data_IF_056838707428
#
_entry.id   IF_056838707428
#
_cell.length_a   1.000
_cell.length_b   1.000
_cell.length_c   1.000
_cell.angle_alpha   90.00
_cell.angle_beta   90.00
_cell.angle_gamma   90.00
#
_symmetry.space_group_name_H-M   'P 1'
#
loop_
_entity.id
_entity.type
_entity.pdbx_description
1 polymer ?
#
# COMPACT_ATOMS: atom_id res chain seq x y z
N UNK A 1 -59.09 30.30 -19.02
CA UNK A 1 -58.11 29.99 -17.86
C UNK A 1 -57.25 29.36 -18.73
N UNK A 2 -55.70 29.16 -19.12
CA UNK A 2 -54.77 28.33 -19.27
C UNK A 2 -53.79 27.76 -17.69
N UNK A 3 -54.27 26.90 -17.42
CA UNK A 3 -53.85 25.90 -16.19
C UNK A 3 -51.81 26.26 -16.93
N UNK A 4 -51.91 26.36 -15.87
CA UNK A 4 -49.59 26.70 -15.58
C UNK A 4 -49.96 25.06 -15.15
N UNK A 5 -49.09 24.18 -15.23
CA UNK A 5 -48.65 23.38 -14.68
C UNK A 5 -46.80 23.53 -14.61
N UNK A 6 -46.95 23.98 -13.57
CA UNK A 6 -45.12 24.42 -12.62
C UNK A 6 -44.71 22.75 -12.23
N UNK A 7 -43.66 22.28 -13.39
CA UNK A 7 -43.22 21.14 -12.78
C UNK A 7 -41.74 21.40 -11.68
N UNK A 8 -42.11 21.48 -10.89
CA UNK A 8 -41.16 21.53 -9.89
C UNK A 8 -39.95 20.07 -9.88
N UNK A 9 -38.93 20.93 -10.65
CA UNK A 9 -37.78 19.20 -10.55
C UNK A 9 -37.48 19.21 -8.98
N UNK A 10 -37.41 18.29 -8.65
CA UNK A 10 -36.76 17.76 -7.51
C UNK A 10 -35.30 17.05 -7.76
N UNK A 11 -34.38 18.08 -7.34
CA UNK A 11 -33.30 17.40 -7.34
C UNK A 11 -32.88 16.30 -6.36
N UNK A 12 -32.95 14.93 -6.77
CA UNK A 12 -31.98 14.13 -5.74
C UNK A 12 -30.84 14.21 -5.61
N UNK A 13 -30.25 14.66 -4.46
CA UNK A 13 -28.83 14.73 -4.58
C UNK A 13 -28.73 13.04 -4.42
N UNK A 14 -27.94 12.82 -5.01
CA UNK A 14 -27.71 11.01 -5.12
C UNK A 14 -26.27 11.66 -4.38
N UNK A 15 -25.77 10.98 -2.87
CA UNK A 15 -24.26 11.05 -2.30
C UNK A 15 -23.70 10.62 -3.16
N UNK A 16 -22.39 10.75 -3.45
CA UNK A 16 -21.93 9.91 -4.32
C UNK A 16 -21.13 8.53 -3.55
N UNK A 17 -22.11 7.14 -4.01
CA UNK A 17 -21.28 6.08 -3.74
C UNK A 17 -20.05 6.04 -3.41
N UNK A 18 -20.18 5.48 -1.82
CA UNK A 18 -18.41 5.31 -1.31
C UNK A 18 -18.16 4.41 -2.29
N UNK A 19 -16.51 4.37 -2.93
CA UNK A 19 -15.84 2.85 -3.18
C UNK A 19 -16.17 1.97 -2.60
N UNK A 20 -16.31 0.62 -3.12
CA UNK A 20 -16.26 -0.18 -2.19
C UNK A 20 -15.08 -0.15 -1.63
N UNK A 21 -14.70 -0.64 -0.39
CA UNK A 21 -13.35 -1.41 -0.15
C UNK A 21 -12.66 -2.59 -1.05
N UNK A 22 -11.46 -2.90 -1.36
CA UNK A 22 -10.86 -4.07 -2.06
C UNK A 22 -11.22 -4.99 -1.30
N UNK A 23 -11.53 -6.25 -1.68
CA UNK A 23 -12.12 -7.30 -1.04
C UNK A 23 -10.72 -8.02 -0.39
N UNK A 24 -10.15 -8.16 0.63
CA UNK A 24 -8.78 -8.85 0.96
C UNK A 24 -9.05 -10.87 0.45
N UNK A 25 -9.84 -11.46 0.56
CA UNK A 25 -10.04 -12.62 0.37
C UNK A 25 -9.50 -12.78 -1.42
N UNK A 26 -9.59 -11.32 -2.33
CA UNK A 26 -8.67 -11.65 -3.50
C UNK A 26 -7.53 -11.70 -3.71
N UNK A 27 -6.68 -11.46 -2.35
CA UNK A 27 -5.23 -11.87 -2.66
C UNK A 27 -4.60 -13.22 -2.50
N UNK A 28 -5.50 -14.36 -2.14
CA UNK A 28 -5.99 -15.54 -2.32
C UNK A 28 -6.12 -16.16 -3.36
N UNK A 29 -6.79 -15.02 -4.28
CA UNK A 29 -7.80 -15.95 -5.49
C UNK A 29 -6.66 -16.76 -6.69
N UNK A 30 -7.50 -17.99 -6.75
CA UNK A 30 -7.17 -18.38 -8.10
C UNK A 30 -6.24 -17.81 -9.10
N UNK A 31 -7.18 -16.64 -9.40
CA UNK A 31 -7.03 -15.57 -10.54
C UNK A 31 -5.93 -14.75 -10.25
N UNK A 32 -5.77 -13.72 -9.48
CA UNK A 32 -4.65 -13.24 -8.87
C UNK A 32 -3.36 -13.88 -8.79
N UNK A 33 -2.89 -15.12 -8.46
CA UNK A 33 -2.24 -15.80 -8.43
C UNK A 33 -1.90 -16.42 -9.53
N UNK A 34 -2.60 -16.59 -10.54
CA UNK A 34 -2.45 -17.24 -12.06
C UNK A 34 -1.41 -16.44 -12.56
N UNK A 35 -1.95 -14.98 -12.20
CA UNK A 35 -2.01 -13.54 -12.76
C UNK A 35 0.07 -13.30 -12.71
N UNK A 36 0.75 -14.25 -11.69
CA UNK A 36 1.73 -14.00 -10.87
C UNK A 36 1.79 -13.27 -9.16
N UNK A 37 0.68 -12.82 -9.02
CA UNK A 37 0.50 -12.05 -7.92
C UNK A 37 -0.01 -12.69 -6.72
N UNK A 38 -0.35 -12.16 -5.77
CA UNK A 38 -1.12 -12.77 -4.74
C UNK A 38 -0.70 -13.31 -3.49
N UNK A 39 -1.18 -13.78 -2.42
CA UNK A 39 -0.56 -14.19 -1.56
C UNK A 39 -0.76 -15.59 -1.43
N UNK A 40 0.20 -16.39 -0.79
CA UNK A 40 -0.06 -17.89 -0.06
C UNK A 40 -0.26 -18.27 1.41
N UNK A 41 -1.51 -18.22 1.88
CA UNK A 41 -1.62 -18.41 3.53
C UNK A 41 -0.84 -19.46 3.57
N UNK A 42 -0.79 -19.66 4.68
CA UNK A 42 -0.37 -20.72 5.41
C UNK A 42 -1.08 -21.67 6.52
N UNK A 43 -1.46 -23.10 6.26
CA UNK A 43 -2.47 -23.75 7.30
C UNK A 43 -1.96 -23.67 8.64
N UNK A 44 -2.93 -23.64 9.46
CA UNK A 44 -3.11 -23.78 11.00
C UNK A 44 -1.83 -24.79 11.44
N UNK A 45 -1.50 -25.71 10.76
CA UNK A 45 -0.26 -26.22 11.28
C UNK A 45 1.08 -26.79 10.01
N UNK A 46 1.14 -25.52 10.21
CA UNK A 46 2.70 -25.40 8.99
C UNK A 46 3.96 -26.69 9.30
N UNK A 47 3.97 -26.44 7.95
CA UNK A 47 5.40 -27.69 7.89
C UNK A 47 6.31 -26.97 7.85
N UNK A 48 7.89 -27.24 7.98
CA UNK A 48 8.74 -26.70 8.12
C UNK A 48 9.42 -25.55 7.68
N UNK A 49 8.71 -25.59 6.31
CA UNK A 49 9.29 -24.48 5.37
C UNK A 49 7.63 -23.98 5.07
N UNK A 50 6.80 -24.14 5.18
CA UNK A 50 5.49 -23.63 4.93
C UNK A 50 5.76 -22.06 5.38
N UNK A 51 6.68 -21.60 6.61
CA UNK A 51 6.89 -20.20 6.62
C UNK A 51 7.63 -19.30 4.95
N UNK A 52 8.46 -20.40 4.72
CA UNK A 52 9.23 -19.50 3.22
C UNK A 52 7.73 -18.77 2.28
N UNK A 53 7.02 -19.49 2.06
CA UNK A 53 5.27 -19.14 1.63
C UNK A 53 5.02 -17.57 1.89
N UNK A 54 5.76 -17.25 3.14
CA UNK A 54 5.18 -15.68 3.66
C UNK A 54 6.01 -15.24 3.11
N UNK A 55 7.49 -15.25 2.88
CA UNK A 55 8.59 -14.21 2.14
C UNK A 55 8.71 -14.22 0.82
N UNK A 56 7.49 -15.49 -0.18
CA UNK A 56 7.79 -15.58 -1.53
C UNK A 56 6.29 -14.75 -2.29
N UNK A 57 6.96 -13.73 -2.75
CA UNK A 57 7.03 -12.93 -2.32
C UNK A 57 6.35 -12.47 -0.77
N UNK A 58 6.93 -11.81 -0.02
CA UNK A 58 6.73 -11.22 1.33
C UNK A 58 5.67 -10.00 1.06
N UNK A 59 5.58 -9.67 -0.27
CA UNK A 59 4.57 -8.85 -0.82
C UNK A 59 3.86 -9.06 -2.55
N UNK A 60 2.62 -8.52 -3.02
CA UNK A 60 2.69 -9.17 -3.91
C UNK A 60 1.72 -8.05 -4.72
N UNK A 61 1.93 -7.60 -5.92
CA UNK A 61 1.60 -6.07 -6.67
C UNK A 61 0.28 -6.61 -7.01
N UNK A 62 -0.61 -6.00 -6.92
CA UNK A 62 -1.85 -6.05 -6.96
C UNK A 62 -2.32 -5.03 -8.82
N UNK A 63 -3.09 -6.24 -9.63
CA UNK A 63 -3.44 -5.79 -10.95
C UNK A 63 -4.16 -4.73 -11.09
N UNK A 64 -3.52 -3.70 -12.33
CA UNK A 64 -3.73 -2.49 -12.22
C UNK A 64 -3.33 -2.13 -13.51
N UNK A 65 -3.86 -1.45 -14.31
CA UNK A 65 -3.66 -1.16 -15.90
C UNK A 65 -3.13 -2.46 -16.50
N UNK A 66 -2.93 -2.43 -17.85
CA UNK A 66 -2.97 -3.27 -18.61
C UNK A 66 -1.62 -4.27 -18.05
N UNK A 67 -0.54 -4.37 -16.92
CA UNK A 67 0.45 -5.37 -16.61
C UNK A 67 -0.24 -6.16 -15.85
N UNK A 68 0.53 -7.16 -15.59
CA UNK A 68 0.38 -7.99 -14.60
C UNK A 68 1.52 -8.17 -13.73
N UNK A 69 1.41 -8.43 -12.26
CA UNK A 69 2.57 -8.86 -11.13
C UNK A 69 3.38 -9.21 -11.86
N UNK A 70 4.86 -9.01 -11.44
CA UNK A 70 5.22 -8.17 -10.50
C UNK A 70 5.30 -6.60 -11.29
N UNK A 71 5.00 -6.67 -12.54
CA UNK A 71 4.70 -5.29 -13.22
C UNK A 71 3.54 -4.76 -13.45
N UNK A 72 2.66 -4.68 -12.07
CA UNK A 72 1.60 -3.95 -12.27
C UNK A 72 1.87 -2.67 -12.13
N UNK A 73 0.82 -1.56 -12.97
CA UNK A 73 1.02 -0.37 -12.84
C UNK A 73 1.05 0.00 -11.71
N UNK A 74 1.61 1.27 -11.24
CA UNK A 74 1.63 2.22 -10.37
C UNK A 74 0.42 2.93 -10.04
N UNK A 75 -0.10 3.37 -8.81
CA UNK A 75 -1.31 3.58 -8.68
C UNK A 75 -1.18 5.34 -7.85
N UNK A 76 -1.91 6.19 -8.06
CA UNK A 76 -1.58 7.48 -7.60
C UNK A 76 -2.20 7.65 -6.32
N UNK A 77 -1.83 7.79 -4.91
CA UNK A 77 -2.46 7.82 -3.60
C UNK A 77 -2.31 8.90 -3.52
N UNK A 78 -3.77 9.87 -2.68
CA UNK A 78 -3.53 11.02 -1.90
C UNK A 78 -4.12 11.01 -0.29
N UNK A 79 -3.67 11.30 0.61
CA UNK A 79 -4.21 11.54 2.01
C UNK A 79 -3.54 12.32 3.16
N UNK A 80 -3.68 12.46 4.31
CA UNK A 80 -3.36 12.67 5.47
C UNK A 80 -2.54 11.73 6.53
N UNK A 81 -1.71 12.54 6.43
CA UNK A 81 -0.45 11.37 7.57
C UNK A 81 -0.68 11.52 8.69
N UNK A 82 -1.29 10.16 9.10
CA UNK A 82 -1.49 9.91 11.12
C UNK A 82 -0.30 9.60 11.27
N UNK A 83 0.88 8.83 11.36
CA UNK A 83 1.74 8.27 11.94
C UNK A 83 2.80 8.27 10.71
N UNK A 84 3.85 8.40 11.11
CA UNK A 84 5.41 8.06 10.71
C UNK A 84 6.55 7.33 11.59
N UNK A 85 6.88 5.95 11.26
CA UNK A 85 7.71 5.16 12.33
C UNK A 85 8.63 4.40 11.20
N UNK A 86 9.97 3.74 12.00
CA UNK A 86 10.73 2.63 11.41
C UNK A 86 10.21 1.82 11.85
N UNK A 87 10.25 0.68 11.17
CA UNK A 87 9.77 -0.44 11.34
C UNK A 87 11.23 -1.37 12.03
N UNK A 88 11.08 -1.14 13.49
CA UNK A 88 12.59 -1.83 13.82
C UNK A 88 12.55 -3.17 14.21
N UNK A 89 13.26 -3.69 13.61
CA UNK A 89 13.45 -5.46 13.74
C UNK A 89 12.32 -5.95 13.11
N UNK A 90 10.86 -5.87 12.29
CA UNK A 90 10.29 -6.44 11.65
C UNK A 90 10.46 -7.14 10.10
N UNK A 91 11.36 -6.42 9.80
CA UNK A 91 12.08 -6.30 8.72
C UNK A 91 12.68 -8.01 8.04
N UNK A 92 12.36 -8.52 7.00
CA UNK A 92 13.62 -9.71 6.98
C UNK A 92 14.50 -9.12 6.18
N UNK A 93 15.81 -9.52 6.46
CA UNK A 93 16.88 -8.79 5.95
C UNK A 93 17.91 -10.12 4.99
N UNK A 94 17.20 -10.90 4.38
CA UNK A 94 16.96 -11.59 3.47
C UNK A 94 16.00 -10.56 1.68
N UNK A 95 15.50 -10.07 2.10
CA UNK A 95 14.53 -9.19 0.82
C UNK A 95 14.72 -7.53 1.35
N UNK A 96 15.30 -7.11 2.33
CA UNK A 96 15.66 -5.76 2.86
C UNK A 96 17.06 -5.62 2.12
N UNK A 97 17.32 -4.38 1.90
CA UNK A 97 18.88 -3.52 2.22
C UNK A 97 19.05 -2.93 3.53
N UNK A 98 17.68 -2.26 3.98
CA UNK A 98 17.74 -1.58 5.10
C UNK A 98 16.16 -1.64 5.83
N UNK A 99 15.94 -1.12 6.77
CA UNK A 99 14.63 -1.44 7.79
C UNK A 99 13.78 -0.12 6.58
N UNK A 100 12.76 -0.44 6.95
CA UNK A 100 11.54 0.64 6.28
C UNK A 100 10.92 1.57 7.25
N UNK A 101 10.94 2.79 5.98
CA UNK A 101 10.43 4.04 6.94
C UNK A 101 8.89 3.73 6.63
N UNK A 102 7.86 3.73 7.43
CA UNK A 102 6.75 3.36 7.43
C UNK A 102 5.53 4.53 7.71
N UNK A 103 4.94 5.15 7.14
CA UNK A 103 3.79 6.34 6.75
C UNK A 103 2.72 5.69 6.60
N UNK A 104 1.79 6.48 7.70
CA UNK A 104 0.33 5.45 7.58
C UNK A 104 -0.90 7.06 6.83
N UNK A 105 -1.43 6.58 6.09
CA UNK A 105 -2.18 7.54 5.65
C UNK A 105 -4.08 7.55 5.61
N UNK A 106 -4.39 8.46 6.19
CA UNK A 106 -5.72 8.54 5.96
C UNK A 106 -5.93 8.80 4.42
N UNK A 107 -6.46 8.05 4.21
CA UNK A 107 -6.45 7.83 2.39
C UNK A 107 -7.83 9.28 2.10
N UNK A 108 -7.84 9.73 1.29
CA UNK A 108 -8.86 10.52 0.64
C UNK A 108 -9.81 9.91 0.11
N UNK A 109 -11.14 10.20 0.01
CA UNK A 109 -12.36 9.65 -0.12
C UNK A 109 -11.88 9.45 -1.33
N UNK A 110 -11.93 10.05 -2.37
CA UNK A 110 -11.60 9.75 -3.52
C UNK A 110 -10.74 8.54 -3.96
N UNK A 111 -9.69 8.18 -2.78
CA UNK A 111 -9.29 6.96 -3.50
C UNK A 111 -9.44 5.41 -2.74
N UNK A 112 -9.74 5.58 -2.20
CA UNK A 112 -10.59 4.18 -1.19
C UNK A 112 -11.03 3.41 -1.77
N UNK A 113 -10.79 3.16 -3.27
CA UNK A 113 -11.14 1.74 -3.92
C UNK A 113 -9.62 1.33 -3.46
N UNK A 114 -8.32 1.65 -3.29
CA UNK A 114 -6.93 1.40 -3.09
C UNK A 114 -6.83 0.74 -1.62
N UNK A 115 -8.05 0.93 -0.79
CA UNK A 115 -8.20 0.30 0.86
C UNK A 115 -8.61 -0.80 0.64
N UNK A 116 -8.11 -2.00 1.10
CA UNK A 116 -8.64 -3.46 1.47
C UNK A 116 -9.47 -3.48 2.46
N UNK A 117 -10.68 -4.21 2.79
CA UNK A 117 -11.34 -4.91 3.81
C UNK A 117 -10.34 -5.25 5.22
N UNK A 118 -9.01 -5.77 4.80
CA UNK A 118 -8.65 -5.78 5.98
C UNK A 118 -7.59 -4.88 6.52
N UNK A 119 -7.66 -3.72 5.45
CA UNK A 119 -7.08 -2.59 6.27
C UNK A 119 -8.26 -1.90 7.63
N UNK A 120 -9.29 -2.06 7.02
CA UNK A 120 -10.49 -1.40 7.83
C UNK A 120 -11.16 -2.37 8.80
N UNK A 121 -10.15 -3.87 8.75
CA UNK A 121 -11.10 -4.72 9.42
C UNK A 121 -10.82 -4.94 11.42
N UNK A 122 -11.17 -5.83 12.03
CA UNK A 122 -10.89 -5.71 13.42
C UNK A 122 -9.17 -6.19 13.31
N UNK A 123 -8.61 -6.64 12.68
CA UNK A 123 -6.95 -6.84 12.19
C UNK A 123 -6.03 -5.66 11.75
N UNK A 124 -6.94 -4.46 11.12
CA UNK A 124 -6.66 -2.99 10.52
C UNK A 124 -5.65 -2.64 11.22
N UNK A 125 -4.60 -2.33 10.92
CA UNK A 125 -3.13 -1.35 11.33
C UNK A 125 -3.87 -0.36 11.57
N UNK A 126 -3.35 0.52 12.53
CA UNK A 126 -3.55 1.15 13.06
C UNK A 126 -4.91 2.69 12.30
N UNK A 127 -6.03 1.75 12.90
CA UNK A 127 -7.56 2.04 13.10
C UNK A 127 -8.24 2.15 11.55
N UNK A 128 -7.35 1.29 10.52
CA UNK A 128 -7.83 1.39 9.34
C UNK A 128 -7.28 2.33 8.18
N UNK A 129 -5.96 2.34 8.42
CA UNK A 129 -4.94 3.57 7.52
C UNK A 129 -4.39 2.50 6.37
N UNK A 130 -3.76 3.35 5.34
CA UNK A 130 -2.88 2.46 4.63
C UNK A 130 -1.76 2.99 4.47
N UNK A 131 -1.01 2.04 4.77
CA UNK A 131 0.67 1.68 4.69
C UNK A 131 1.31 2.40 3.31
N UNK A 132 2.25 2.98 3.41
CA UNK A 132 3.14 3.48 2.44
C UNK A 132 4.22 3.18 3.68
N UNK A 133 5.37 2.13 2.75
CA UNK A 133 6.55 1.77 3.00
C UNK A 133 8.06 2.43 1.91
N UNK A 134 9.32 2.75 2.40
CA UNK A 134 10.45 2.98 1.65
C UNK A 134 11.43 2.74 2.46
N UNK A 135 12.39 1.70 2.44
CA UNK A 135 13.89 1.37 2.97
C UNK A 135 14.08 2.64 3.12
N UNK A 136 14.81 3.05 4.08
CA UNK A 136 15.51 4.22 4.96
C UNK A 136 16.56 4.38 4.38
N UNK A 137 17.36 3.67 3.74
CA UNK A 137 18.77 3.83 2.54
C UNK A 137 18.52 4.03 1.45
N UNK A 138 17.08 4.27 1.19
CA UNK A 138 16.54 4.72 -0.33
C UNK A 138 15.52 6.08 0.02
N UNK A 139 15.19 6.42 1.11
CA UNK A 139 13.69 7.60 1.53
C UNK A 139 14.77 8.69 2.59
N UNK A 140 15.02 9.43 1.05
CA UNK A 140 15.91 10.90 2.03
C UNK A 140 15.02 11.39 2.74
N UNK A 141 15.72 11.76 4.41
CA UNK A 141 15.13 12.50 5.53
C UNK A 141 14.01 13.79 5.17
N UNK A 142 14.61 14.86 4.28
CA UNK A 142 13.47 15.86 3.88
C UNK A 142 12.23 15.44 3.33
N UNK A 143 12.33 14.52 2.38
CA UNK A 143 10.48 14.06 2.12
C UNK A 143 9.81 13.40 3.21
N UNK A 144 10.70 12.60 4.24
CA UNK A 144 9.66 12.09 5.64
C UNK A 144 8.66 12.86 5.57
N UNK A 145 7.25 12.29 5.57
CA UNK A 145 6.53 12.99 6.56
C UNK A 145 6.19 13.12 7.70
N UNK A 146 5.75 14.15 8.20
CA UNK A 146 4.84 14.10 9.91
C UNK A 146 3.45 13.93 9.99
N UNK A 147 2.83 13.99 11.23
CA UNK A 147 1.40 13.84 11.41
C UNK A 147 0.64 15.02 10.92
N UNK A 148 -0.32 15.09 10.21
CA UNK A 148 -1.05 16.09 9.57
C UNK A 148 -0.29 17.03 8.24
N UNK A 149 0.17 16.41 7.59
CA UNK A 149 1.04 16.89 6.48
C UNK A 149 0.35 16.37 5.41
N UNK A 150 0.15 16.80 4.43
CA UNK A 150 -0.94 16.23 3.04
C UNK A 150 0.29 15.30 2.11
N UNK A 151 -0.16 14.29 2.02
CA UNK A 151 0.52 13.25 1.27
C UNK A 151 0.42 12.91 -0.29
N UNK A 152 0.86 13.04 -1.52
CA UNK A 152 0.48 12.11 -2.87
C UNK A 152 1.42 11.26 -2.80
N UNK A 153 1.30 10.04 -3.39
CA UNK A 153 2.46 8.97 -4.14
C UNK A 153 1.91 8.52 -4.85
N UNK A 154 3.15 8.15 -5.64
CA UNK A 154 2.82 7.05 -7.13
C UNK A 154 3.52 6.42 -6.41
N UNK A 155 3.05 4.78 -6.63
CA UNK A 155 3.89 3.72 -6.13
C UNK A 155 3.40 1.98 -6.90
N UNK A 156 3.91 1.40 -6.67
CA UNK A 156 3.06 -0.22 -6.56
C UNK A 156 2.43 -0.17 -5.41
N UNK A 157 1.09 -1.00 -5.84
CA UNK A 157 0.17 -1.26 -4.82
C UNK A 157 0.54 -2.16 -4.88
N UNK A 158 0.33 -2.99 -3.69
CA UNK A 158 0.53 -4.25 -3.20
C UNK A 158 -0.43 -5.22 -2.01
N UNK A 159 -0.72 -6.22 -2.19
CA UNK A 159 -1.04 -6.78 -0.61
C UNK A 159 0.04 -7.21 0.22
N UNK A 160 0.05 -7.24 1.05
CA UNK A 160 1.12 -7.28 2.74
C UNK A 160 0.73 -9.00 2.75
N UNK A 161 1.68 -9.59 2.00
CA UNK A 161 1.60 -11.41 2.09
C UNK A 161 2.02 -11.66 3.65
N UNK A 162 2.66 -10.68 4.46
CA UNK A 162 3.35 -11.10 6.07
C UNK A 162 2.14 -11.20 6.48
N UNK A 163 0.86 -10.73 6.33
CA UNK A 163 0.15 -10.34 7.56
C UNK A 163 -1.48 -10.57 6.59
N UNK A 164 -1.33 -12.25 6.75
CA UNK A 164 -3.00 -12.23 5.96
C UNK A 164 -4.39 -12.83 7.08
N UNK A 165 -3.38 -13.01 8.52
CA UNK A 165 -4.15 -13.17 9.43
C UNK A 165 -6.22 -13.27 9.35
N UNK A 166 -6.08 -14.63 9.12
CA UNK A 166 -7.49 -14.91 9.15
C UNK A 166 -8.54 -14.89 10.03
N UNK A 167 -9.55 -13.89 10.00
CA UNK A 167 -10.93 -13.60 10.91
C UNK A 167 -12.01 -12.79 10.46
N UNK A 168 -12.95 -13.81 10.79
CA UNK A 168 -13.24 -15.22 10.82
C UNK A 168 -12.31 -16.56 10.22
N UNK A 169 -11.78 -17.48 11.34
CA UNK A 169 -11.23 -18.14 10.71
C UNK A 169 -12.39 -19.69 10.09
N UNK A 170 -12.34 -20.37 9.01
CA UNK A 170 -12.80 -20.94 8.51
C UNK A 170 -13.34 -22.28 9.32
N UNK A 171 -14.23 -23.22 8.87
CA UNK A 171 -14.04 -24.39 9.32
C UNK A 171 -14.73 -26.15 8.41
N UNK A 172 -13.94 -26.57 8.94
CA UNK A 172 -14.22 -28.19 7.57
C UNK A 172 -15.61 -28.20 7.40
N UNK A 173 -16.13 -28.22 6.18
CA UNK A 173 -16.98 -28.48 5.33
C UNK A 173 -18.12 -30.05 6.17
N UNK A 174 -17.44 -31.10 6.77
CA UNK A 174 -18.59 -31.67 7.16
C UNK A 174 -17.77 -31.78 8.65
N UNK A 175 -17.03 -31.48 9.13
CA UNK A 175 -15.98 -31.74 10.40
C UNK A 175 -16.17 -30.00 11.14
N UNK A 176 -17.86 -29.60 11.12
CA UNK A 176 -17.91 -28.00 11.17
C UNK A 176 -17.25 -27.81 12.55
N UNK A 177 -16.66 -28.77 13.54
CA UNK A 177 -15.88 -28.00 15.06
C UNK A 177 -14.58 -27.71 14.57
N UNK A 178 -14.02 -27.93 13.62
CA UNK A 178 -12.80 -28.49 13.31
C UNK A 178 -12.53 -26.61 12.56
N UNK A 179 -11.81 -25.85 13.15
CA UNK A 179 -11.28 -24.68 12.27
C UNK A 179 -10.24 -25.15 11.43
N UNK A 180 -9.89 -24.00 10.45
CA UNK A 180 -9.11 -24.21 8.98
C UNK A 180 -9.06 -22.59 8.61
N UNK A 181 -7.50 -22.99 7.96
CA UNK A 181 -7.27 -21.53 7.19
C UNK A 181 -7.12 -22.10 5.54
N UNK A 182 -7.03 -23.40 5.27
CA UNK A 182 -6.74 -24.06 4.11
C UNK A 182 -7.29 -25.27 4.14
N UNK A 183 -7.58 -26.17 2.91
CA UNK A 183 -8.16 -27.45 2.72
C UNK A 183 -7.29 -28.74 3.66
N UNK A 184 -5.69 -28.35 3.94
CA UNK A 184 -4.77 -29.03 4.06
C UNK A 184 -5.14 -29.06 6.02
N UNK A 185 -5.85 -28.21 6.27
CA UNK A 185 -6.27 -28.37 8.10
C UNK A 185 -7.09 -29.20 8.02
N UNK A 186 -8.04 -29.67 7.19
CA UNK A 186 -9.36 -30.34 6.98
C UNK A 186 -9.07 -32.05 6.59
N UNK A 187 -7.65 -32.23 6.56
CA UNK A 187 -6.91 -33.82 6.44
C UNK A 187 -6.13 -34.02 7.76
N UNK A 188 -5.99 -35.49 7.14
CA UNK A 188 -4.75 -36.09 8.60
C UNK A 188 -3.40 -35.43 8.28
N UNK A 189 -2.70 -35.17 8.84
CA UNK A 189 -2.25 -35.76 10.62
C UNK A 189 -2.88 -34.05 11.08
N UNK A 190 -3.32 -33.06 10.48
CA UNK A 190 -3.81 -31.71 10.70
C UNK A 190 -5.12 -31.94 11.55
N UNK A 191 -5.97 -32.86 10.60
CA UNK A 191 -7.03 -33.25 11.65
C UNK A 191 -7.38 -34.74 11.43
N UNK A 192 -7.47 -35.16 12.59
CA UNK A 192 -7.79 -36.94 12.59
C UNK A 192 -8.46 -37.43 12.18
N UNK A 193 -9.51 -36.33 12.73
CA UNK A 193 -11.01 -36.47 13.06
C UNK A 193 -11.82 -36.33 11.40
N UNK A 194 -11.01 -35.39 11.03
CA UNK A 194 -12.00 -35.06 9.50
C UNK A 194 -12.04 -36.17 8.58
N UNK A 195 -13.17 -35.95 7.72
CA UNK A 195 -13.32 -37.10 6.25
C UNK A 195 -12.54 -37.04 5.49
N UNK A 196 -12.53 -37.74 4.88
CA UNK A 196 -11.13 -37.73 3.50
C UNK A 196 -12.04 -36.75 2.56
N UNK A 197 -11.11 -35.80 2.07
CA UNK A 197 -11.99 -34.64 1.11
C UNK A 197 -12.40 -33.53 1.47
N UNK A 198 -12.97 -33.48 2.67
CA UNK A 198 -13.10 -31.97 3.18
C UNK A 198 -12.27 -30.80 2.75
N UNK A 199 -13.26 -29.82 2.62
CA UNK A 199 -12.49 -28.42 2.07
C UNK A 199 -12.78 -27.29 3.53
N UNK A 200 -11.70 -26.29 3.50
CA UNK A 200 -12.36 -25.09 4.44
C UNK A 200 -13.19 -24.49 3.68
N UNK A 201 -14.15 -23.89 4.19
CA UNK A 201 -15.11 -22.89 3.91
C UNK A 201 -14.98 -21.85 5.32
N UNK A 202 -15.56 -20.90 4.34
CA UNK A 202 -16.20 -19.50 5.50
C UNK A 202 -14.85 -18.61 5.86
N UNK A 203 -13.53 -19.07 5.52
CA UNK A 203 -12.52 -18.39 5.99
C UNK A 203 -12.07 -17.04 5.05
N UNK A 204 -12.18 -15.78 6.43
CA UNK A 204 -11.90 -14.39 5.40
C UNK A 204 -10.63 -14.08 5.96
N UNK A 205 -10.03 -13.75 4.59
CA UNK A 205 -8.48 -12.77 5.13
C UNK A 205 -8.58 -11.82 5.04
N UNK A 206 -8.13 -11.03 5.76
CA UNK A 206 -7.51 -9.74 6.36
C UNK A 206 -6.21 -9.12 6.02
N UNK A 207 -5.63 -9.80 4.99
CA UNK A 207 -4.62 -9.05 3.73
C UNK A 207 -4.74 -7.68 4.09
N UNK A 208 -3.91 -6.96 4.05
CA UNK A 208 -3.49 -5.42 3.83
C UNK A 208 -3.36 -4.88 2.26
N UNK A 209 -3.72 -3.86 2.08
CA UNK A 209 -3.50 -3.40 0.72
C UNK A 209 -2.84 -2.19 1.21
N UNK A 210 -1.56 -2.10 0.47
CA UNK A 210 -0.48 -0.86 0.77
C UNK A 210 0.29 -0.18 -0.15
N UNK A 211 1.36 0.27 -0.22
CA UNK A 211 2.21 1.26 -1.28
C UNK A 211 3.30 1.21 -0.87
N UNK A 212 4.00 0.09 -1.31
CA UNK A 212 5.67 -0.71 -0.98
C UNK A 212 6.20 -1.30 -2.21
N UNK A 213 7.25 -0.82 -2.97
CA UNK A 213 7.57 0.92 -3.00
C UNK A 213 7.06 1.53 -3.84
N UNK A 214 6.71 3.10 -3.17
CA UNK A 214 6.75 4.02 -3.86
C UNK A 214 7.81 4.54 -5.16
N UNK A 215 7.14 5.02 -5.83
CA UNK A 215 8.87 5.31 -7.30
C UNK A 215 8.77 7.02 -7.11
N UNK A 216 7.30 7.83 -6.32
CA UNK A 216 7.44 9.24 -5.92
C UNK A 216 7.07 9.40 -4.68
N UNK A 217 6.54 10.42 -4.27
CA UNK A 217 6.51 11.17 -3.04
C UNK A 217 6.44 12.32 -3.14
N UNK A 218 5.29 13.42 -2.90
CA UNK A 218 5.15 14.34 -2.69
C UNK A 218 4.35 15.19 -1.25
N UNK A 219 5.39 15.51 -0.12
CA UNK A 219 4.75 15.76 0.84
C UNK A 219 4.66 17.48 1.17
N UNK A 220 3.29 18.19 1.44
CA UNK A 220 2.90 19.40 1.53
C UNK A 220 2.73 19.30 2.51
N UNK A 221 3.83 20.26 3.67
CA UNK A 221 3.31 20.63 4.91
C UNK A 221 2.70 22.18 4.94
N UNK A 222 1.62 22.44 4.93
CA UNK A 222 0.81 23.41 5.47
C UNK A 222 1.12 25.06 6.51
N UNK A 223 0.72 25.87 6.87
CA UNK A 223 0.65 26.48 7.70
C UNK A 223 1.59 27.48 8.57
N UNK A 224 2.92 27.56 7.90
CA UNK A 224 4.04 28.44 8.42
C UNK A 224 5.21 27.81 7.31
N UNK A 225 5.59 29.40 7.25
CA UNK A 225 6.72 29.28 6.14
C UNK A 225 8.04 29.11 6.64
N UNK A 226 8.09 27.60 6.26
CA UNK A 226 9.48 26.52 7.23
C UNK A 226 11.17 27.54 6.36
N UNK A 227 11.43 28.86 6.80
CA UNK A 227 12.84 29.06 6.41
C UNK A 227 13.92 28.45 7.17
N UNK A 228 14.21 27.01 6.61
CA UNK A 228 15.52 26.38 7.67
C UNK A 228 16.70 27.71 8.18
N UNK A 229 16.93 28.90 7.84
CA UNK A 229 18.07 29.70 7.07
C UNK A 229 17.62 31.12 8.15
N UNK A 230 16.49 31.51 8.76
CA UNK A 230 16.01 32.73 9.25
C UNK A 230 15.30 32.65 10.21
N UNK A 231 15.69 33.50 11.84
CA UNK A 231 14.33 33.70 12.56
C UNK A 231 12.91 34.74 11.95
N UNK A 232 11.93 33.29 12.25
CA UNK A 232 10.61 34.13 12.36
C UNK A 232 10.76 35.69 12.36
N UNK A 233 10.10 36.47 11.45
CA UNK A 233 9.89 37.60 11.70
C UNK A 233 8.76 37.19 10.82
N UNK A 234 7.54 37.61 11.67
CA UNK A 234 6.26 37.51 11.51
C UNK A 234 5.56 36.50 9.86
N UNK A 235 5.27 35.60 10.20
CA UNK A 235 5.65 34.67 8.72
C UNK A 235 4.34 34.49 8.43
N UNK A 236 4.51 34.73 6.66
CA UNK A 236 3.63 34.57 5.69
C UNK A 236 3.03 32.91 5.77
N UNK A 237 1.65 32.30 6.04
CA UNK A 237 1.24 31.45 5.82
C UNK A 237 2.12 31.24 4.43
N UNK A 238 2.62 29.92 4.39
CA UNK A 238 3.24 29.41 3.34
C UNK A 238 3.21 28.15 2.99
N UNK A 239 3.17 26.80 2.30
CA UNK A 239 3.38 25.79 2.02
C UNK A 239 4.20 25.15 1.53
N UNK A 240 4.67 24.56 2.08
CA UNK A 240 6.10 23.66 1.56
C UNK A 240 5.99 22.30 0.82
N UNK A 241 6.17 22.12 0.03
CA UNK A 241 5.96 20.67 -0.76
C UNK A 241 7.35 20.49 -1.42
N UNK A 242 7.66 19.09 -0.52
CA UNK A 242 8.88 18.28 -1.02
C UNK A 242 8.90 16.76 -1.81
N UNK A 243 9.13 17.27 -2.62
CA UNK A 243 9.27 16.23 -4.04
C UNK A 243 10.68 14.81 -4.07
N UNK A 244 10.09 13.96 -3.84
CA UNK A 244 11.03 12.90 -3.79
C UNK A 244 10.75 12.04 -4.91
N UNK A 245 11.57 11.55 -5.93
CA UNK A 245 11.35 10.75 -7.28
C UNK A 245 12.50 9.73 -7.59
N UNK A 246 12.27 8.52 -7.26
CA UNK A 246 13.29 7.68 -6.75
C UNK A 246 13.21 5.99 -8.14
N UNK A 247 13.37 5.77 -8.73
CA UNK A 247 13.94 4.37 -8.99
C UNK A 247 13.99 3.40 -8.45
N UNK A 248 14.99 3.61 -6.76
CA UNK A 248 15.52 2.74 -6.15
C UNK A 248 14.31 2.97 -4.54
N UNK A 249 14.04 1.62 -4.48
CA UNK A 249 12.90 1.20 -3.61
C UNK A 249 13.27 0.07 -2.48
N UNK A 250 14.33 0.12 -2.29
CA UNK A 250 15.17 -1.01 -1.65
C UNK A 250 14.90 -2.49 -2.57
N UNK A 251 14.94 -3.93 -1.69
CA UNK A 251 15.06 -5.12 -2.41
C UNK A 251 12.94 -5.27 -2.72
N UNK A 252 12.11 -4.37 -2.55
CA UNK A 252 10.91 -4.69 -2.75
C UNK A 252 10.65 -3.50 -3.92
N UNK A 253 11.58 -2.81 -4.16
CA UNK A 253 11.80 -2.22 -5.84
C UNK A 253 12.17 -3.01 -6.73
N UNK A 254 13.09 -4.27 -6.24
CA UNK A 254 13.53 -4.92 -7.66
C UNK A 254 12.85 -6.64 -7.80
N UNK A 255 13.00 -6.55 -9.30
CA UNK A 255 11.69 -7.63 -9.58
C UNK A 255 12.42 -9.12 -8.80
N UNK A 256 13.57 -9.61 -8.81
CA UNK A 256 14.21 -10.88 -8.64
C UNK A 256 13.60 -10.67 -6.91
N UNK A 257 13.32 -10.33 -6.22
CA UNK A 257 12.79 -10.34 -4.84
C UNK A 257 11.55 -10.69 -4.91
N UNK A 258 10.81 -9.62 -5.77
CA UNK A 258 9.17 -9.83 -5.66
C UNK A 258 8.73 -10.82 -6.54
N UNK A 259 9.49 -11.36 -7.26
CA UNK A 259 8.81 -12.55 -8.14
C UNK A 259 8.21 -13.34 -7.47
N UNK A 260 7.20 -14.15 -7.75
CA UNK A 260 6.79 -15.53 -7.02
C UNK A 260 7.50 -16.69 -7.52
N UNK A 261 7.92 -17.43 -6.41
CA UNK A 261 8.84 -18.76 -7.06
C UNK A 261 7.55 -20.01 -7.03
N UNK A 262 7.55 -20.75 -7.95
CA UNK A 262 6.17 -22.17 -7.96
C UNK A 262 6.52 -22.82 -6.74
N UNK A 263 8.40 -22.91 -5.98
CA UNK A 263 8.84 -23.98 -5.70
C UNK A 263 9.34 -22.81 -4.49
N UNK A 264 8.86 -22.72 -3.20
CA UNK A 264 9.48 -21.47 -1.93
C UNK A 264 10.50 -21.91 -1.31
N UNK A 265 11.16 -23.23 -1.51
CA UNK A 265 12.41 -23.91 -1.41
C UNK A 265 13.96 -22.97 -2.33
N UNK A 266 13.33 -22.22 -3.75
CA UNK A 266 14.18 -21.87 -4.40
C UNK A 266 14.69 -20.50 -3.87
N UNK A 267 14.11 -19.67 -2.69
CA UNK A 267 14.37 -18.61 -2.49
C UNK A 267 16.12 -18.87 -0.99
N UNK A 268 16.36 -20.37 -1.24
CA UNK A 268 16.85 -20.49 -0.14
C UNK A 268 18.23 -21.45 -1.37
N UNK A 269 17.72 -21.99 -1.89
CA UNK A 269 18.85 -22.86 -2.55
C UNK A 269 18.94 -22.45 -4.07
N UNK A 270 18.69 -21.08 -4.78
CA UNK A 270 18.85 -21.12 -6.29
C UNK A 270 18.72 -19.78 -6.44
N UNK A 271 17.99 -18.82 -5.10
CA UNK A 271 17.67 -17.50 -5.62
C UNK A 271 18.71 -16.43 -4.88
N UNK A 272 19.61 -15.51 -5.78
CA UNK A 272 20.47 -14.33 -5.69
C UNK A 272 20.29 -13.05 -5.90
N UNK A 273 19.37 -12.62 -5.21
CA UNK A 273 18.78 -11.34 -5.96
C UNK A 273 20.13 -10.57 -5.40
N UNK A 274 20.85 -10.52 -4.84
CA UNK A 274 21.94 -9.33 -4.18
C UNK A 274 23.27 -9.98 -5.19
N UNK A 275 23.91 -8.39 -5.75
CA UNK A 275 23.48 -7.11 -5.30
C UNK A 275 21.98 -6.75 -6.83
N UNK A 276 20.81 -6.15 -5.99
CA UNK A 276 20.08 -5.97 -6.36
C UNK A 276 20.05 -4.77 -8.24
N UNK A 277 19.40 -5.48 -9.23
CA UNK A 277 19.86 -5.03 -10.53
C UNK A 277 18.69 -4.65 -12.00
N UNK A 278 17.56 -5.24 -11.24
CA UNK A 278 15.96 -5.25 -11.88
C UNK A 278 14.88 -4.15 -11.18
N UNK A 279 15.66 -3.19 -11.31
CA UNK A 279 14.49 -2.08 -10.71
C UNK A 279 13.27 -2.39 -11.33
N UNK A 280 12.01 -1.90 -10.86
CA UNK A 280 10.56 -2.17 -11.26
C UNK A 280 10.23 -0.43 -11.41
N UNK A 281 10.55 0.14 -10.83
CA UNK A 281 10.08 1.80 -11.07
C UNK A 281 10.84 2.47 -12.26
N UNK A 282 10.18 2.39 -13.34
CA UNK A 282 10.66 3.22 -14.48
C UNK A 282 10.83 5.09 -14.62
N UNK A 283 11.13 5.49 -13.72
CA UNK A 283 10.75 7.14 -13.40
C UNK A 283 11.20 7.88 -14.42
N UNK A 284 12.14 7.16 -15.28
CA UNK A 284 12.34 8.11 -16.60
C UNK A 284 11.32 7.55 -17.79
N UNK A 285 10.45 6.76 -17.61
CA UNK A 285 9.97 6.93 -18.93
C UNK A 285 8.28 7.36 -18.54
N UNK A 286 8.31 7.86 -17.36
CA UNK A 286 6.81 8.66 -16.76
C UNK A 286 7.06 10.03 -16.73
N UNK A 287 5.90 11.01 -16.47
CA UNK A 287 5.52 12.14 -15.99
C UNK A 287 5.00 11.94 -14.48
N UNK A 288 5.34 13.13 -13.49
CA UNK A 288 4.81 13.06 -12.33
C UNK A 288 4.12 14.32 -12.01
N UNK A 289 2.83 13.96 -11.93
CA UNK A 289 2.04 15.21 -11.22
C UNK A 289 1.64 15.35 -10.33
N UNK A 290 1.48 16.80 -9.22
CA UNK A 290 1.44 16.58 -7.99
C UNK A 290 0.16 17.81 -7.61
N UNK A 291 -0.54 17.77 -6.83
CA UNK A 291 -0.87 18.99 -6.41
C UNK A 291 -1.05 19.38 -5.29
N UNK A 292 -0.39 21.41 -4.70
CA UNK A 292 0.24 21.60 -3.91
C UNK A 292 -1.02 22.50 -3.34
N UNK A 293 -1.42 21.86 -2.21
CA UNK A 293 -2.38 22.54 -1.30
C UNK A 293 -1.93 24.11 -0.81
N UNK A 294 -2.17 25.21 -2.01
CA UNK A 294 -1.86 26.32 -1.36
C UNK A 294 -2.71 27.18 0.40
N UNK A 295 -2.14 27.89 0.36
CA UNK A 295 -2.45 28.48 1.74
C UNK A 295 -3.69 29.08 1.77
N UNK A 296 -4.16 29.44 2.48
CA UNK A 296 -5.56 30.87 2.40
C UNK A 296 -5.11 31.99 2.33
N UNK A 297 -5.32 32.40 1.31
CA UNK A 297 -5.67 34.11 0.66
C UNK A 297 -5.40 34.89 1.71
N UNK A 298 -4.17 35.85 2.32
CA UNK A 298 -4.33 36.92 3.13
C UNK A 298 -5.79 37.73 3.27
N UNK A 299 -6.74 38.52 3.85
CA UNK A 299 -7.49 38.93 3.57
C UNK A 299 -6.64 40.52 3.39
N UNK A 300 -7.66 40.89 2.08
CA UNK A 300 -6.99 42.43 1.76
C UNK A 300 -6.06 42.38 0.50
N UNK A 301 -5.40 41.52 0.20
CA UNK A 301 -4.42 41.34 -0.47
C UNK A 301 -5.02 40.56 -2.06
N UNK A 302 -4.73 41.61 -2.92
CA UNK A 302 -5.24 40.98 -4.39
C UNK A 302 -3.82 40.88 -5.02
N UNK A 303 -2.62 40.64 -4.39
CA UNK A 303 -1.95 40.22 -5.34
C UNK A 303 -1.61 38.50 -5.83
N UNK A 304 -1.01 38.39 -6.35
CA UNK A 304 -1.18 36.72 -7.28
C UNK A 304 0.02 35.81 -6.22
N UNK A 305 -0.39 34.36 -5.75
CA UNK A 305 0.49 33.69 -5.40
C UNK A 305 1.77 33.47 -5.97
N UNK A 306 2.74 33.67 -4.78
CA UNK A 306 4.47 33.12 -5.45
C UNK A 306 4.32 31.76 -5.14
N UNK A 307 5.16 31.37 -6.28
CA UNK A 307 5.53 29.86 -6.39
C UNK A 307 7.08 29.98 -6.58
N UNK A 308 7.70 29.22 -6.24
CA UNK A 308 9.11 29.09 -6.07
C UNK A 308 9.05 27.27 -5.64
N UNK A 309 9.63 27.14 -7.02
CA UNK A 309 10.15 25.76 -7.60
C UNK A 309 12.12 25.31 -7.30
N UNK A 310 12.15 24.66 -6.68
CA UNK A 310 13.90 24.79 -5.73
C UNK A 310 14.00 23.34 -6.48
N UNK A 311 14.87 23.02 -7.56
CA UNK A 311 15.55 21.51 -8.43
C UNK A 311 16.58 21.14 -7.19
N UNK A 312 16.42 20.28 -6.52
CA UNK A 312 17.54 19.64 -5.64
C UNK A 312 18.26 18.67 -6.22
N UNK A 313 17.93 18.31 -7.26
CA UNK A 313 18.81 17.07 -8.47
C UNK A 313 20.26 17.40 -8.69
N UNK A 314 20.94 15.86 -7.90
CA UNK A 314 22.62 16.15 -7.91
C UNK A 314 22.96 16.36 -9.35
N UNK A 315 23.56 17.43 -9.81
CA UNK A 315 23.63 18.07 -10.84
C UNK A 315 24.49 17.22 -11.71
N UNK A 316 25.22 16.02 -11.26
CA UNK A 316 26.62 15.21 -11.61
C UNK A 316 26.39 13.52 -10.85
N UNK A 317 25.68 12.51 -10.96
CA UNK A 317 26.70 11.45 -10.32
C UNK A 317 27.60 10.51 -11.34
#
# INVERSE_FOLDING_TARGET
MKALLCAAALAVFLAPARAAYLDSNQAVSAETQTNGGGCYPIAKHPQLTDQLVLINPEWAAIEVGPHTPPDADPITLHGTVTLAKINEGGDFSGNHLTDDQNTFLDVDPADMEFVATGNVGPQGEEDGQLEFELEIGSYPLFAWAGTGDRMTTVGRWIWDCGHGNPDPEGTCSSTASQACVLDSDCAPPACAGCIAGETCVGTVFNYHSELHPPQAVAVSRPGAGHAFSRRRKGGRLATRTDVWITPGGGGAGDRCVVTHHANPLDLVSTTECFPLSQPLANVNASNFEFDIPLPPRPAGSPGLRRIKVIDQTPRRL
#
